data_IF_687131120735
#
_entry.id   IF_687131120735
#
_cell.length_a   1.000
_cell.length_b   1.000
_cell.length_c   1.000
_cell.angle_alpha   90.00
_cell.angle_beta   90.00
_cell.angle_gamma   90.00
#
_symmetry.space_group_name_H-M   'P 1'
#
loop_
_entity.id
_entity.type
_entity.pdbx_description
1 polymer ?
#
# COMPACT_ATOMS: atom_id res chain seq x y z
N UNK A 1 -0.73 36.33 35.70
CA UNK A 1 -1.66 35.42 34.96
C UNK A 1 -1.95 35.63 33.53
N UNK A 2 -1.79 34.10 32.26
CA UNK A 2 -2.33 32.82 33.13
C UNK A 2 -1.31 32.16 31.71
N UNK A 3 -0.54 30.88 31.88
CA UNK A 3 -0.44 29.71 31.14
C UNK A 3 -1.22 29.94 29.79
N UNK A 4 -0.48 29.03 28.91
CA UNK A 4 -0.63 28.20 28.21
C UNK A 4 -0.13 28.14 26.52
N UNK A 5 0.67 27.28 26.49
CA UNK A 5 0.87 25.80 26.04
C UNK A 5 1.70 25.99 24.28
N UNK A 6 2.64 25.12 24.31
CA UNK A 6 3.28 24.29 22.57
C UNK A 6 2.15 22.80 22.58
N UNK A 7 1.89 22.53 21.03
CA UNK A 7 3.24 22.18 20.44
C UNK A 7 2.68 21.94 19.23
N UNK A 8 3.41 21.69 18.06
CA UNK A 8 3.90 21.08 16.94
C UNK A 8 2.99 21.37 15.76
N UNK A 9 3.51 21.49 14.47
CA UNK A 9 4.30 20.48 14.03
C UNK A 9 3.73 20.35 12.47
N UNK A 10 4.83 21.08 11.08
CA UNK A 10 4.94 21.55 10.03
C UNK A 10 4.74 19.90 9.15
N UNK A 11 3.85 19.32 9.04
CA UNK A 11 4.52 18.62 8.48
C UNK A 11 3.90 18.93 6.67
N UNK A 12 5.29 19.27 6.29
CA UNK A 12 4.80 19.14 4.59
C UNK A 12 3.72 19.03 3.71
N UNK A 13 3.54 19.41 2.94
CA UNK A 13 2.25 19.22 2.35
C UNK A 13 2.46 18.31 1.07
N UNK A 14 1.92 17.06 1.17
CA UNK A 14 1.48 15.98 0.42
C UNK A 14 1.11 16.74 -1.06
N UNK A 15 1.78 17.17 -2.22
CA UNK A 15 1.43 17.68 -3.31
C UNK A 15 0.23 16.92 -3.82
N UNK A 16 -1.63 17.71 -3.96
CA UNK A 16 -2.15 16.82 -4.72
C UNK A 16 -2.42 16.64 -5.82
N UNK A 17 -1.10 17.36 -6.70
CA UNK A 17 -0.95 17.35 -8.30
C UNK A 17 -0.84 15.86 -9.25
N UNK A 18 -2.19 15.13 -8.87
CA UNK A 18 -1.87 13.90 -9.85
C UNK A 18 -2.84 13.32 -9.83
N UNK A 19 -3.93 13.60 -10.92
CA UNK A 19 -4.68 13.62 -11.56
C UNK A 19 -4.37 13.26 -13.00
N UNK A 20 -4.67 13.00 -14.29
CA UNK A 20 -5.12 11.38 -13.89
C UNK A 20 -4.41 10.69 -14.92
N UNK A 21 -4.44 9.19 -15.11
CA UNK A 21 -3.84 8.43 -16.15
C UNK A 21 -5.12 7.54 -16.45
N UNK A 22 -5.86 7.96 -17.72
CA UNK A 22 -6.74 7.22 -18.85
C UNK A 22 -5.62 6.50 -19.44
N UNK A 23 -5.97 5.67 -19.81
CA UNK A 23 -6.73 4.15 -19.71
C UNK A 23 -6.80 2.76 -19.26
N UNK A 24 -7.42 1.62 -18.31
CA UNK A 24 -6.95 0.26 -18.98
C UNK A 24 -8.44 0.13 -20.02
N UNK A 25 -7.92 -0.03 -21.33
CA UNK A 25 -9.38 -0.48 -21.69
C UNK A 25 -9.69 -2.30 -21.32
N UNK A 26 -10.94 -2.68 -20.76
CA UNK A 26 -11.12 -4.45 -20.45
C UNK A 26 -12.58 -4.04 -20.15
N UNK A 27 -13.57 -4.19 -21.52
CA UNK A 27 -14.71 -4.48 -21.78
C UNK A 27 -15.82 -4.77 -20.50
N UNK A 28 -16.89 -3.97 -20.33
CA UNK A 28 -17.98 -4.32 -19.87
C UNK A 28 -18.58 -4.99 -18.49
N UNK A 29 -17.54 -4.10 -17.88
CA UNK A 29 -18.64 -3.67 -16.31
C UNK A 29 -17.70 -3.13 -15.38
N UNK A 30 -18.06 -1.86 -15.61
CA UNK A 30 -17.27 -0.63 -14.94
C UNK A 30 -17.37 -0.54 -13.57
N UNK A 31 -16.95 -1.76 -12.69
CA UNK A 31 -16.75 -1.21 -11.65
C UNK A 31 -15.57 -0.20 -11.20
N UNK A 32 -16.10 1.13 -10.88
CA UNK A 32 -14.92 1.86 -10.50
C UNK A 32 -14.28 1.38 -9.61
N UNK A 33 -12.48 0.94 -9.99
CA UNK A 33 -11.45 0.54 -8.83
C UNK A 33 -10.37 1.18 -8.44
N UNK A 34 -10.30 1.80 -7.23
CA UNK A 34 -8.85 2.74 -7.25
C UNK A 34 -8.07 2.61 -5.69
N UNK A 35 -6.76 2.33 -6.12
CA UNK A 35 -5.73 2.37 -5.00
C UNK A 35 -5.41 3.28 -4.41
N UNK A 36 -5.50 4.01 -3.20
CA UNK A 36 -5.23 4.84 -2.47
C UNK A 36 -4.30 4.99 -0.90
N UNK A 37 -3.22 5.25 -1.48
CA UNK A 37 -2.21 5.49 0.17
C UNK A 37 -2.67 6.16 1.05
N UNK A 38 -2.90 5.87 2.19
CA UNK A 38 -3.65 6.44 3.32
C UNK A 38 -2.20 6.47 4.47
N UNK A 39 -1.73 7.36 4.63
CA UNK A 39 -0.46 7.59 5.31
C UNK A 39 -0.89 7.67 6.96
N UNK A 40 -2.40 7.96 7.08
CA UNK A 40 -2.78 8.58 8.44
C UNK A 40 -2.77 6.49 8.81
N UNK A 41 -2.86 6.21 8.26
CA UNK A 41 -3.48 4.57 8.80
C UNK A 41 -2.62 4.17 8.67
N UNK A 42 -1.22 4.08 7.75
CA UNK A 42 -0.35 3.35 7.13
C UNK A 42 -0.95 2.25 6.69
N UNK A 43 -1.59 2.57 5.44
CA UNK A 43 -1.34 1.21 4.60
C UNK A 43 -2.12 1.98 2.77
N UNK A 44 -2.76 1.21 2.29
CA UNK A 44 -2.74 1.16 1.12
C UNK A 44 -4.78 0.77 1.17
N UNK A 45 -5.61 1.70 0.86
CA UNK A 45 -6.93 1.48 0.90
C UNK A 45 -6.95 0.84 -0.68
N UNK A 46 -8.40 -0.35 -1.43
CA UNK A 46 -8.98 -0.44 -2.28
C UNK A 46 -10.01 0.13 -2.29
N UNK A 47 -10.54 0.77 -3.06
CA UNK A 47 -12.05 0.91 -2.84
C UNK A 47 -12.81 0.53 -4.33
N UNK A 48 -13.96 -0.46 -4.46
CA UNK A 48 -15.03 -0.91 -5.35
C UNK A 48 -16.17 0.32 -5.36
N UNK A 49 -16.04 1.03 -6.66
CA UNK A 49 -17.50 2.11 -6.75
C UNK A 49 -17.45 2.80 -5.48
N UNK A 50 -16.94 3.27 -4.80
CA UNK A 50 -16.43 4.30 -3.18
C UNK A 50 -16.71 3.20 -2.33
N UNK A 51 -16.45 1.77 -2.45
CA UNK A 51 -17.21 1.37 -1.28
C UNK A 51 -15.58 0.68 -0.90
N UNK A 52 -14.99 0.92 0.45
CA UNK A 52 -13.49 0.17 0.79
C UNK A 52 -14.20 -1.18 0.93
N UNK A 53 -12.86 -1.84 -0.23
CA UNK A 53 -13.34 -3.25 -0.47
C UNK A 53 -11.54 -4.07 0.04
N UNK A 54 -10.91 -3.31 0.51
CA UNK A 54 -9.78 -3.91 1.55
C UNK A 54 -8.44 -2.79 1.31
N UNK A 55 -7.23 -3.08 2.54
CA UNK A 55 -6.55 -2.52 2.11
C UNK A 55 -4.67 -3.54 2.46
N UNK A 56 -3.97 -2.80 2.31
CA UNK A 56 -2.22 -3.73 2.41
C UNK A 56 -1.71 -2.50 3.39
N UNK A 57 -1.50 -3.23 4.94
CA UNK A 57 -0.38 -2.21 5.97
C UNK A 57 0.60 -2.07 5.10
N UNK A 58 1.55 -0.93 5.91
CA UNK A 58 2.65 -0.75 5.52
C UNK A 58 3.42 -0.20 6.73
N UNK A 59 4.42 -0.46 6.88
CA UNK A 59 5.28 0.18 7.87
C UNK A 59 6.85 0.42 7.07
N UNK A 60 7.48 1.70 7.36
CA UNK A 60 8.87 2.38 6.75
C UNK A 60 9.96 2.37 7.62
N UNK A 61 11.08 1.67 7.44
CA UNK A 61 11.89 1.58 8.42
C UNK A 61 13.37 1.68 7.45
N UNK A 62 14.06 2.81 7.42
CA UNK A 62 14.84 3.35 6.77
C UNK A 62 14.27 3.68 5.32
N UNK A 63 15.12 2.76 4.17
CA UNK A 63 14.64 2.35 3.11
C UNK A 63 14.14 1.12 2.62
N UNK A 64 13.74 0.58 3.85
CA UNK A 64 12.39 -0.44 3.57
C UNK A 64 11.32 -0.43 3.87
N UNK A 65 10.61 -0.53 3.40
CA UNK A 65 8.64 -0.64 3.26
C UNK A 65 8.16 -2.03 3.55
N UNK A 66 7.89 -2.53 5.10
CA UNK A 66 7.52 -3.62 5.08
C UNK A 66 5.62 -4.10 4.72
N UNK A 67 5.85 -5.34 4.26
CA UNK A 67 4.23 -5.13 4.08
C UNK A 67 3.32 -6.38 4.94
N UNK A 68 3.31 -6.29 6.70
CA UNK A 68 2.91 -7.38 7.21
C UNK A 68 1.74 -7.87 7.26
N UNK A 69 0.76 -7.37 6.26
CA UNK A 69 -0.66 -7.18 6.62
C UNK A 69 -1.66 -7.06 4.83
N UNK A 70 -2.53 -7.75 4.93
CA UNK A 70 -3.00 -7.37 3.65
C UNK A 70 -4.43 -7.97 3.81
N UNK A 71 -6.09 -7.41 3.74
CA UNK A 71 -7.14 -7.75 3.96
C UNK A 71 -8.31 -7.38 2.91
N UNK A 72 -9.30 -8.08 2.64
CA UNK A 72 -10.15 -7.64 1.32
C UNK A 72 -11.12 -8.63 2.30
N UNK A 73 -12.56 -7.85 1.75
CA UNK A 73 -13.72 -7.62 2.33
C UNK A 73 -14.16 -8.95 1.35
N UNK A 74 -14.79 -10.32 2.23
CA UNK A 74 -15.02 -11.09 1.22
C UNK A 74 -16.34 -10.89 0.19
N UNK A 75 -16.79 -9.40 0.41
CA UNK A 75 -18.01 -9.81 -1.01
C UNK A 75 -17.06 -9.17 -2.01
N UNK A 76 -15.80 -8.95 -2.01
CA UNK A 76 -15.03 -8.48 -3.26
C UNK A 76 -14.26 -9.90 -3.47
N UNK A 77 -14.11 -11.04 -3.16
CA UNK A 77 -13.30 -11.85 -3.32
C UNK A 77 -13.39 -12.02 -4.34
N UNK A 78 -12.52 -13.35 -5.38
CA UNK A 78 -12.52 -13.66 -6.53
C UNK A 78 -12.26 -12.79 -7.76
N UNK A 79 -12.22 -11.46 -7.59
CA UNK A 79 -12.50 -10.55 -8.79
C UNK A 79 -10.85 -10.00 -8.47
N UNK A 80 -9.88 -10.74 -8.44
CA UNK A 80 -8.52 -10.15 -8.60
C UNK A 80 -8.15 -8.78 -7.69
N UNK A 81 -8.88 -8.14 -6.69
CA UNK A 81 -8.54 -6.44 -6.78
C UNK A 81 -7.28 -7.07 -5.23
N UNK A 82 -7.25 -7.96 -4.76
CA UNK A 82 -5.45 -8.32 -4.12
C UNK A 82 -4.24 -7.72 -5.18
N UNK A 83 -4.68 -8.74 -5.77
CA UNK A 83 -3.21 -8.21 -7.27
C UNK A 83 -3.05 -6.68 -7.21
N UNK A 84 -3.99 -6.43 -7.59
CA UNK A 84 -4.42 -4.81 -7.78
C UNK A 84 -3.58 -3.91 -7.17
N UNK A 85 -4.48 -4.42 -5.57
CA UNK A 85 -3.69 -3.30 -4.88
C UNK A 85 -3.03 -4.06 -4.61
N UNK A 86 -1.89 -4.74 -4.22
CA UNK A 86 -0.57 -5.03 -3.92
C UNK A 86 0.66 -4.56 -5.45
N UNK A 87 -0.19 -4.43 -6.68
CA UNK A 87 0.74 -3.88 -7.27
C UNK A 87 1.24 -2.64 -7.56
N UNK A 88 0.29 -1.84 -6.62
CA UNK A 88 -0.30 -0.48 -7.00
C UNK A 88 0.97 -0.35 -5.73
N UNK A 89 1.07 -0.86 -4.67
CA UNK A 89 2.14 -0.43 -3.37
C UNK A 89 2.91 -0.57 -3.73
N UNK A 90 3.33 -1.68 -4.56
CA UNK A 90 4.79 -1.50 -4.54
C UNK A 90 5.49 -1.01 -6.04
N UNK A 91 4.44 -0.63 -6.39
CA UNK A 91 4.71 0.36 -7.82
C UNK A 91 4.96 1.85 -6.94
N UNK A 92 4.14 2.21 -6.30
CA UNK A 92 3.97 3.08 -5.42
C UNK A 92 5.47 3.42 -4.53
N UNK A 93 5.89 2.26 -3.52
CA UNK A 93 6.96 1.81 -3.09
C UNK A 93 8.41 2.22 -3.90
N UNK A 94 8.47 1.23 -5.21
CA UNK A 94 9.55 1.45 -6.03
C UNK A 94 9.91 2.84 -6.70
N UNK A 95 8.53 3.55 -6.63
CA UNK A 95 8.89 5.51 -7.20
C UNK A 95 9.17 5.91 -5.84
N UNK A 96 8.97 5.83 -4.84
CA UNK A 96 9.65 6.57 -3.39
C UNK A 96 11.41 5.92 -3.01
N UNK A 97 11.70 5.36 -4.03
CA UNK A 97 12.95 4.55 -3.76
C UNK A 97 12.75 3.60 -2.87
N UNK A 98 11.95 2.60 -1.93
CA UNK A 98 12.28 2.13 -1.35
C UNK A 98 12.40 0.94 -1.47
N UNK A 99 12.60 -0.27 -0.44
CA UNK A 99 12.73 -2.03 -0.87
C UNK A 99 11.51 -2.27 -0.26
N UNK A 100 11.32 -3.29 -0.68
CA UNK A 100 9.99 -4.47 -0.79
C UNK A 100 10.34 -5.03 0.50
N UNK A 101 10.03 -5.53 1.66
CA UNK A 101 9.95 -6.33 2.33
C UNK A 101 8.52 -7.34 2.80
N UNK A 102 8.24 -8.35 2.32
CA UNK A 102 6.69 -9.16 1.60
C UNK A 102 7.05 -9.55 3.38
N UNK A 103 6.36 -9.27 4.40
CA UNK A 103 6.04 -10.27 5.71
C UNK A 103 4.78 -11.17 5.48
N UNK A 104 3.76 -10.56 4.96
CA UNK A 104 2.44 -11.29 4.55
C UNK A 104 2.49 -12.13 3.46
N UNK A 105 1.55 -13.17 3.95
CA UNK A 105 1.69 -14.46 2.42
C UNK A 105 1.58 -14.36 1.14
N UNK A 106 0.50 -13.36 1.46
CA UNK A 106 -0.35 -12.35 0.11
C UNK A 106 0.74 -11.46 -0.52
N UNK A 107 1.64 -11.08 -0.28
CA UNK A 107 2.47 -10.53 -1.05
C UNK A 107 3.86 -11.40 -1.27
N UNK A 108 4.19 -12.19 -0.30
CA UNK A 108 4.65 -12.85 -0.53
C UNK A 108 4.72 -13.74 -1.98
N UNK A 109 3.76 -14.16 -2.07
CA UNK A 109 2.84 -15.05 -3.47
C UNK A 109 3.07 -14.05 -4.56
N UNK A 110 2.70 -13.22 -3.97
CA UNK A 110 2.42 -11.87 -5.66
C UNK A 110 3.89 -11.65 -6.04
N UNK A 111 4.96 -11.19 -5.06
CA UNK A 111 6.28 -11.00 -5.60
C UNK A 111 7.24 -12.30 -6.06
N UNK A 112 6.01 -13.90 -5.85
CA UNK A 112 6.87 -14.85 -6.42
C UNK A 112 6.40 -15.02 -7.87
N UNK A 113 5.26 -14.81 -8.31
CA UNK A 113 4.48 -14.47 -9.57
C UNK A 113 5.03 -13.82 -10.40
N UNK A 114 5.71 -12.77 -10.23
CA UNK A 114 5.99 -10.99 -10.38
C UNK A 114 7.01 -10.69 -10.63
N UNK A 115 8.01 -11.66 -11.66
CA UNK A 115 9.61 -11.34 -11.34
C UNK A 115 10.15 -9.85 -11.47
N UNK A 116 9.57 -9.10 -12.21
CA UNK A 116 9.52 -7.73 -12.28
C UNK A 116 9.62 -6.83 -11.44
N UNK A 117 9.01 -7.19 -10.23
CA UNK A 117 9.43 -6.41 -8.88
C UNK A 117 10.29 -7.31 -7.92
N UNK A 118 10.64 -8.73 -8.32
CA UNK A 118 11.97 -8.90 -7.41
C UNK A 118 13.37 -7.66 -7.10
N UNK A 119 13.19 -7.09 -7.95
CA UNK A 119 14.86 -6.85 -8.06
C UNK A 119 14.88 -5.48 -6.83
N UNK A 120 13.37 -5.13 -6.46
CA UNK A 120 13.15 -4.41 -5.40
C UNK A 120 12.94 -5.06 -4.37
N UNK A 121 13.06 -6.50 -4.22
CA UNK A 121 12.88 -6.90 -2.78
C UNK A 121 13.77 -7.68 -2.00
N UNK A 122 13.69 -7.00 -0.60
CA UNK A 122 14.53 -7.88 0.66
C UNK A 122 13.85 -9.18 0.93
N UNK A 123 14.63 -9.78 1.93
CA UNK A 123 14.52 -11.18 2.33
C UNK A 123 13.74 -10.60 3.75
N UNK A 124 12.69 -11.22 4.31
CA UNK A 124 11.96 -11.02 5.63
C UNK A 124 13.14 -11.49 6.36
N UNK A 125 13.51 -10.74 7.45
CA UNK A 125 14.94 -11.43 8.68
C UNK A 125 13.69 -11.37 10.14
N UNK A 126 14.63 -12.36 11.11
CA UNK A 126 13.71 -12.19 12.40
C UNK A 126 13.98 -10.57 13.34
N UNK A 127 14.86 -9.65 12.93
CA UNK A 127 14.69 -8.26 13.13
C UNK A 127 13.81 -7.50 12.54
N UNK A 128 13.10 -7.96 11.09
CA UNK A 128 12.24 -7.19 11.47
C UNK A 128 10.94 -7.85 11.59
N UNK A 129 10.64 -8.68 11.75
CA UNK A 129 9.72 -9.60 12.63
C UNK A 129 9.80 -8.96 13.85
N UNK A 130 10.64 -9.25 14.45
CA UNK A 130 10.93 -8.26 16.27
C UNK A 130 10.65 -7.03 15.99
N UNK A 131 10.61 -5.97 14.30
CA UNK A 131 9.75 -4.94 15.02
C UNK A 131 8.21 -4.20 14.65
N UNK A 132 7.82 -5.90 14.56
CA UNK A 132 6.05 -6.35 14.31
C UNK A 132 5.44 -6.36 15.63
N UNK A 133 5.85 -6.16 16.69
CA UNK A 133 5.59 -6.89 18.07
C UNK A 133 5.55 -5.50 18.76
#
# INVERSE_FOLDING_TARGET
MARRSVPAGAAAPHDPAQAPQEEPAVTENTENVAVTRNDAEGRYDITVDGELAGFTVFLDRGDQRIFPHTELDEKFSGRGLSGILVHDALTDTRAAGKRVVPVCPLVKRYVSKHPEVQDIVDPVTPEILASLR
#
